data_IF_375126468578
#
_entry.id   IF_375126468578
#
_cell.length_a   1.000
_cell.length_b   1.000
_cell.length_c   1.000
_cell.angle_alpha   90.00
_cell.angle_beta   90.00
_cell.angle_gamma   90.00
#
_symmetry.space_group_name_H-M   'P 1'
#
loop_
_entity.id
_entity.type
_entity.pdbx_description
1 polymer ?
#
# COMPACT_ATOMS: atom_id res chain seq x y z
N UNK A 1 11.70 -3.30 32.11
CA UNK A 1 12.09 -4.58 32.37
C UNK A 1 11.41 -5.74 32.55
N UNK A 2 10.30 -6.33 31.78
CA UNK A 2 11.26 -7.52 31.21
C UNK A 2 10.72 -8.41 30.01
N UNK A 3 11.15 -8.41 29.24
CA UNK A 3 10.85 -8.70 27.28
C UNK A 3 10.19 -10.45 27.75
N UNK A 4 9.26 -10.72 26.97
CA UNK A 4 9.20 -11.97 26.13
C UNK A 4 8.81 -12.04 24.54
N UNK A 5 9.82 -12.24 23.75
CA UNK A 5 9.39 -13.00 22.05
C UNK A 5 8.54 -14.30 22.53
N UNK A 6 7.93 -14.49 20.86
CA UNK A 6 7.87 -13.87 19.74
C UNK A 6 6.20 -14.21 19.29
N UNK A 7 5.79 -12.83 19.26
CA UNK A 7 4.60 -13.06 18.20
C UNK A 7 5.05 -12.25 17.11
N UNK A 8 6.30 -12.39 16.39
CA UNK A 8 6.77 -12.27 15.30
C UNK A 8 6.96 -13.96 14.33
N UNK A 9 6.00 -14.91 14.66
CA UNK A 9 5.49 -15.78 14.08
C UNK A 9 4.07 -15.92 13.66
N UNK A 10 4.04 -15.83 11.79
CA UNK A 10 2.70 -15.79 11.84
C UNK A 10 1.70 -14.37 11.46
N UNK A 11 2.27 -13.32 11.00
CA UNK A 11 1.57 -12.04 9.70
C UNK A 11 2.64 -11.66 9.24
N UNK A 12 3.14 -12.26 7.94
CA UNK A 12 3.99 -11.73 7.17
C UNK A 12 2.87 -10.30 6.47
N UNK A 13 1.10 -10.07 6.75
CA UNK A 13 0.27 -9.82 6.00
C UNK A 13 0.13 -8.52 6.06
N UNK A 14 1.67 -7.63 7.05
CA UNK A 14 1.30 -6.21 6.77
C UNK A 14 2.19 -5.97 5.91
N UNK A 15 1.76 -5.09 4.80
CA UNK A 15 2.58 -4.17 3.84
C UNK A 15 3.24 -5.01 2.55
N UNK A 16 2.21 -6.02 2.83
CA UNK A 16 3.16 -7.01 1.12
C UNK A 16 2.87 -5.76 -0.22
N UNK A 17 3.61 -5.91 -0.83
CA UNK A 17 3.53 -5.24 -1.91
C UNK A 17 2.25 -5.17 -2.74
N UNK A 18 1.31 -5.94 -2.73
CA UNK A 18 0.19 -5.55 -3.52
C UNK A 18 -0.81 -4.85 -2.40
N UNK A 19 -0.75 -5.06 -1.51
CA UNK A 19 -2.03 -4.80 -0.30
C UNK A 19 -2.66 -3.09 -0.69
N UNK A 20 -1.72 -2.31 -0.58
CA UNK A 20 -2.23 -0.62 -0.99
C UNK A 20 -2.69 -1.08 -2.77
N UNK A 21 -2.34 -1.58 -3.75
CA UNK A 21 -3.21 -1.70 -4.80
C UNK A 21 -4.23 -2.22 -5.01
N UNK A 22 -4.50 -3.02 -4.14
CA UNK A 22 -5.37 -4.65 -4.03
C UNK A 22 -6.54 -3.54 -3.15
N UNK A 23 -6.11 -2.61 -1.96
CA UNK A 23 -7.10 -1.84 -1.44
C UNK A 23 -7.29 -1.10 -1.90
N UNK A 24 -7.02 0.01 -2.37
CA UNK A 24 -7.56 1.57 -3.26
C UNK A 24 -8.61 0.80 -4.37
N UNK A 25 -7.89 -0.27 -5.21
CA UNK A 25 -8.93 -1.30 -6.34
C UNK A 25 -9.87 -1.35 -5.91
N UNK A 26 -10.15 -2.26 -4.74
CA UNK A 26 -11.14 -2.56 -3.67
C UNK A 26 -12.36 -1.37 -3.39
N UNK A 27 -11.40 -0.45 -2.72
CA UNK A 27 -12.31 0.49 -2.40
C UNK A 27 -13.33 1.53 -3.84
N UNK A 28 -11.96 1.93 -4.55
CA UNK A 28 -12.89 2.31 -5.32
C UNK A 28 -13.73 2.06 -6.55
N UNK A 29 -13.79 0.44 -6.63
CA UNK A 29 -14.49 -0.21 -7.49
C UNK A 29 -15.77 -0.37 -6.47
N UNK A 30 -16.41 -0.54 -5.41
CA UNK A 30 -17.75 -0.06 -4.63
C UNK A 30 -17.77 1.36 -4.44
N UNK A 31 -16.87 2.40 -4.73
CA UNK A 31 -17.39 3.92 -4.03
C UNK A 31 -17.44 4.90 -5.67
N UNK A 32 -16.72 4.68 -6.38
CA UNK A 32 -16.73 5.51 -7.29
C UNK A 32 -17.01 5.45 -9.31
N UNK A 33 -16.23 4.00 -9.11
CA UNK A 33 -15.80 3.51 -10.71
C UNK A 33 -15.89 1.84 -10.60
N UNK A 34 -17.26 1.62 -11.41
CA UNK A 34 -17.70 0.42 -10.95
C UNK A 34 -17.04 -0.80 -11.81
N UNK A 35 -16.30 0.47 -13.09
CA UNK A 35 -15.26 -0.52 -13.91
C UNK A 35 -13.91 0.30 -14.35
N UNK A 36 -13.08 -0.27 -13.04
CA UNK A 36 -11.82 0.58 -13.06
C UNK A 36 -10.64 -0.21 -14.51
N UNK A 37 -10.83 -1.17 -15.22
CA UNK A 37 -10.21 -2.04 -15.73
C UNK A 37 -9.97 -1.51 -16.89
N UNK A 38 -10.87 -0.50 -17.32
CA UNK A 38 -10.59 0.47 -18.73
C UNK A 38 -9.64 1.09 -19.01
N UNK A 39 -9.06 2.14 -17.45
CA UNK A 39 -8.08 2.77 -17.06
C UNK A 39 -6.70 2.28 -16.47
N UNK A 40 -6.92 1.10 -15.76
CA UNK A 40 -6.12 0.03 -15.47
C UNK A 40 -5.19 -0.42 -16.32
N UNK A 41 -6.10 -1.10 -17.39
CA UNK A 41 -5.17 -1.96 -18.30
C UNK A 41 -4.54 -2.87 -17.76
N UNK A 42 -4.99 -3.72 -16.96
CA UNK A 42 -4.41 -4.93 -16.38
C UNK A 42 -3.92 -6.13 -17.76
N UNK A 43 -2.36 -6.10 -17.35
CA UNK A 43 -1.67 -7.16 -18.30
C UNK A 43 -2.41 -8.43 -18.36
N UNK A 44 -2.18 -9.64 -19.19
CA UNK A 44 -2.85 -10.86 -19.12
C UNK A 44 -1.82 -11.49 -17.90
N UNK A 45 -2.75 -13.07 -17.08
CA UNK A 45 -2.33 -13.61 -16.54
C UNK A 45 -0.44 -13.69 -16.55
N UNK A 46 -0.43 -14.27 -17.68
CA UNK A 46 0.96 -15.07 -17.98
C UNK A 46 1.81 -13.57 -18.08
N UNK A 47 1.82 -12.31 -18.54
CA UNK A 47 2.28 -11.42 -18.05
C UNK A 47 2.56 -11.35 -16.67
N UNK A 48 1.48 -11.23 -15.85
CA UNK A 48 1.81 -10.62 -14.60
C UNK A 48 2.23 -12.28 -14.14
N UNK A 49 2.80 -13.60 -14.33
CA UNK A 49 3.38 -14.46 -14.01
C UNK A 49 4.76 -14.28 -14.36
N UNK A 50 5.32 -13.91 -15.51
CA UNK A 50 6.11 -13.74 -16.61
C UNK A 50 6.91 -12.82 -15.43
N UNK A 51 6.27 -11.58 -14.79
CA UNK A 51 6.97 -10.63 -14.02
C UNK A 51 7.60 -11.02 -11.95
N UNK A 52 6.51 -12.30 -11.81
CA UNK A 52 6.90 -12.56 -10.74
C UNK A 52 7.67 -13.94 -10.50
N UNK A 53 8.27 -14.67 -11.96
CA UNK A 53 9.04 -15.49 -11.56
C UNK A 53 10.64 -15.19 -12.12
N UNK A 54 10.06 -13.59 -12.76
CA UNK A 54 11.72 -12.91 -12.60
C UNK A 54 12.11 -12.11 -11.97
N UNK A 55 11.40 -11.52 -11.03
CA UNK A 55 11.13 -11.05 -10.19
C UNK A 55 11.50 -11.52 -8.55
N UNK A 56 10.72 -12.59 -8.47
CA UNK A 56 10.03 -13.29 -7.51
C UNK A 56 9.06 -13.07 -6.98
N UNK A 57 8.68 -14.22 -5.96
CA UNK A 57 6.93 -14.08 -5.74
C UNK A 57 6.64 -12.30 -4.57
N UNK A 58 5.39 -11.43 -5.32
CA UNK A 58 4.88 -10.61 -4.60
C UNK A 58 5.02 -10.25 -3.08
N UNK A 59 4.54 -11.36 -2.37
CA UNK A 59 4.80 -10.84 -1.09
C UNK A 59 5.83 -11.11 -0.33
N UNK A 60 7.27 -11.30 -1.24
CA UNK A 60 8.74 -11.90 -0.94
C UNK A 60 8.82 -9.69 -0.97
N UNK A 61 8.07 -8.80 -1.61
CA UNK A 61 8.03 -6.78 -1.47
C UNK A 61 6.88 -6.50 -0.19
N UNK A 62 7.63 -5.56 0.54
CA UNK A 62 6.70 -5.18 1.34
C UNK A 62 7.19 -4.11 1.25
N UNK A 63 5.86 -3.02 1.36
CA UNK A 63 5.79 -1.55 0.67
C UNK A 63 4.67 -0.52 1.82
N UNK A 64 5.92 0.15 2.48
CA UNK A 64 5.58 0.88 3.68
C UNK A 64 4.85 2.21 3.25
N UNK A 65 5.23 2.32 2.03
CA UNK A 65 5.02 4.11 1.15
C UNK A 65 3.62 3.72 0.82
N UNK A 66 2.55 5.13 0.56
CA UNK A 66 1.45 5.32 -0.35
C UNK A 66 1.96 5.37 -1.74
N UNK A 67 2.81 4.94 -2.10
CA UNK A 67 3.40 4.69 -3.81
C UNK A 67 3.19 3.18 -4.14
N UNK A 68 2.63 3.14 -4.93
CA UNK A 68 2.68 1.50 -6.01
C UNK A 68 4.15 1.23 -6.04
N UNK A 69 4.22 -0.22 -5.81
CA UNK A 69 5.81 -0.88 -6.26
C UNK A 69 5.30 -1.68 -7.64
N UNK A 70 6.33 -1.03 -8.35
CA UNK A 70 6.00 -1.30 -9.86
C UNK A 70 6.83 -2.73 -10.40
N UNK A 71 6.56 -2.85 -11.07
CA UNK A 71 7.43 -4.03 -11.85
C UNK A 71 7.57 -4.08 -13.38
N UNK A 72 8.75 -3.68 -14.08
CA UNK A 72 9.01 -3.64 -15.12
C UNK A 72 8.74 -4.90 -16.22
N UNK A 73 8.67 -4.18 -17.51
CA UNK A 73 8.44 -5.75 -17.83
C UNK A 73 10.09 -5.97 -18.41
N UNK A 74 10.38 -7.48 -17.95
CA UNK A 74 11.61 -8.33 -17.69
C UNK A 74 12.23 -7.98 -19.12
N UNK A 75 11.62 -8.16 -20.34
CA UNK A 75 11.82 -8.36 -21.46
C UNK A 75 12.23 -7.11 -22.29
N UNK A 76 11.32 -6.84 -21.88
CA UNK A 76 11.91 -5.07 -22.28
C UNK A 76 12.61 -4.18 -21.85
N UNK A 77 12.51 -4.48 -20.32
CA UNK A 77 13.70 -3.53 -19.62
C UNK A 77 14.40 -4.77 -19.14
N UNK A 78 15.36 -5.21 -19.71
CA UNK A 78 16.46 -5.63 -19.05
C UNK A 78 17.27 -5.38 -17.79
N UNK A 79 17.51 -5.46 -16.64
CA UNK A 79 17.92 -5.11 -15.98
C UNK A 79 17.47 -3.60 -15.02
N UNK A 80 15.95 -3.75 -15.54
CA UNK A 80 15.13 -2.59 -14.61
C UNK A 80 14.83 -3.32 -13.24
N UNK A 81 15.01 -2.87 -12.31
CA UNK A 81 14.31 -3.31 -11.01
C UNK A 81 12.80 -2.65 -10.50
N UNK A 82 12.82 -3.47 -9.47
CA UNK A 82 11.09 -3.28 -8.86
C UNK A 82 11.27 -1.31 -8.28
N UNK A 83 10.49 -0.69 -8.63
CA UNK A 83 10.65 0.73 -8.25
C UNK A 83 9.13 1.19 -7.36
N UNK A 84 9.02 2.02 -6.67
CA UNK A 84 7.93 2.83 -6.46
C UNK A 84 7.75 3.99 -7.68
N UNK A 85 6.37 4.04 -7.70
CA UNK A 85 5.71 4.57 -8.97
C UNK A 85 4.33 5.18 -8.26
N UNK A 86 3.75 6.13 -9.20
CA UNK A 86 2.49 6.82 -8.69
C UNK A 86 1.32 5.70 -9.43
N UNK A 87 0.40 5.50 -8.62
CA UNK A 87 -0.88 5.19 -8.80
C UNK A 87 -1.58 5.94 -10.04
N UNK A 88 -2.84 5.73 -10.73
CA UNK A 88 -3.55 6.42 -11.56
C UNK A 88 -4.31 7.74 -11.20
N UNK A 89 -4.36 8.70 -11.57
CA UNK A 89 -5.10 10.41 -10.98
C UNK A 89 -6.28 9.52 -9.77
N UNK A 90 -7.13 8.96 -10.92
CA UNK A 90 -8.29 8.34 -10.09
C UNK A 90 -8.04 7.61 -8.22
N UNK A 91 -7.36 6.81 -8.37
CA UNK A 91 -6.87 6.19 -7.13
C UNK A 91 -6.24 6.78 -6.08
N UNK A 92 -5.57 8.18 -6.53
CA UNK A 92 -4.74 8.90 -5.40
C UNK A 92 -6.24 9.76 -4.77
N UNK A 93 -7.50 9.86 -5.01
CA UNK A 93 -8.12 11.22 -4.39
C UNK A 93 -8.05 10.66 -2.61
N UNK A 94 -8.00 9.36 -2.39
CA UNK A 94 -7.74 9.37 -1.07
C UNK A 94 -6.76 8.79 -0.60
N UNK A 95 -6.26 9.85 0.30
CA UNK A 95 -4.76 9.73 0.89
C UNK A 95 -4.28 9.91 2.06
N UNK A 96 -3.54 9.17 2.85
CA UNK A 96 -3.20 9.52 4.04
C UNK A 96 -3.53 10.50 4.94
N UNK A 97 -4.19 11.16 5.99
CA UNK A 97 -4.02 12.20 6.47
C UNK A 97 -3.26 12.02 7.45
N UNK A 98 -2.45 14.32 6.87
CA UNK A 98 -1.05 14.67 7.31
C UNK A 98 -1.55 16.01 8.77
N UNK A 99 -2.65 16.78 8.85
CA UNK A 99 -2.78 17.81 8.77
C UNK A 99 -3.68 17.31 10.71
N UNK A 100 -2.70 16.59 11.80
CA UNK A 100 -2.80 16.35 13.38
C UNK A 100 -3.27 17.38 13.73
N UNK A 101 -2.75 18.77 13.30
CA UNK A 101 -2.75 19.73 14.33
C UNK A 101 -3.55 20.72 14.16
N UNK A 102 -4.70 20.42 13.02
CA UNK A 102 -5.86 21.26 12.87
C UNK A 102 -7.14 21.84 13.70
N UNK A 103 -7.22 20.60 14.76
CA UNK A 103 -8.15 20.68 15.83
C UNK A 103 -9.20 20.09 15.18
N UNK A 104 -9.36 19.87 14.06
CA UNK A 104 -10.73 18.95 13.33
C UNK A 104 -10.44 17.26 13.65
N UNK A 105 -9.10 16.88 14.01
CA UNK A 105 -9.46 15.55 14.70
C UNK A 105 -8.31 15.03 15.90
N UNK A 106 -9.57 14.29 16.82
CA UNK A 106 -8.23 13.88 18.30
C UNK A 106 -7.83 12.40 18.37
N UNK A 107 -6.95 11.92 18.86
CA UNK A 107 -6.40 11.07 19.12
C UNK A 107 -6.98 10.40 19.92
N UNK A 108 -7.72 9.37 20.49
CA UNK A 108 -8.01 8.50 21.23
C UNK A 108 -7.64 6.77 21.67
N UNK A 109 -6.82 6.86 22.26
CA UNK A 109 -6.24 6.05 23.00
C UNK A 109 -7.22 4.96 23.73
N UNK A 110 -7.16 3.74 23.75
CA UNK A 110 -7.78 2.71 24.79
C UNK A 110 -7.46 2.95 26.02
N UNK A 111 -7.36 3.69 26.44
CA UNK A 111 -6.82 3.89 27.76
C UNK A 111 -7.71 4.80 28.22
N UNK A 112 -8.50 5.26 27.59
CA UNK A 112 -9.29 6.43 27.58
C UNK A 112 -8.78 8.47 28.05
N UNK A 113 -7.39 7.83 27.97
CA UNK A 113 -6.82 9.40 27.31
C UNK A 113 -6.64 9.67 26.14
N UNK A 114 -7.33 10.64 25.84
CA UNK A 114 -7.46 11.56 25.03
C UNK A 114 -6.13 12.65 24.86
N UNK A 115 -5.39 12.26 23.84
CA UNK A 115 -4.21 13.04 23.98
C UNK A 115 -3.92 14.09 23.02
N UNK A 116 -4.07 14.87 23.43
CA UNK A 116 -4.35 16.45 22.97
C UNK A 116 -3.07 16.87 22.64
N UNK A 117 -3.33 17.19 21.27
CA UNK A 117 -2.30 17.48 20.41
C UNK A 117 -1.38 19.06 20.26
N UNK A 118 -2.05 19.55 21.35
CA UNK A 118 -1.74 21.04 21.83
C UNK A 118 -0.46 21.28 22.74
N UNK A 119 0.48 20.14 22.55
CA UNK A 119 1.45 19.64 23.43
C UNK A 119 2.99 20.10 22.91
N UNK A 120 3.72 20.05 21.47
CA UNK A 120 4.58 20.33 21.05
C UNK A 120 4.59 21.34 19.95
N UNK A 121 4.80 22.90 20.50
CA UNK A 121 5.56 24.37 20.42
C UNK A 121 6.78 23.89 20.16
#
# INVERSE_FOLDING_TARGET
>A
MQASFPFNLVTDSGFSGEDLVSDLLGFYRVFSIPSPFEILRPVSKEEALKRWDYYGPIGSYKNENFLSLLFPDPEKFRNSKPRLGYLPSFMQTVIPYNNFKSGNVGIASQDGVEVDTHFLG
#
